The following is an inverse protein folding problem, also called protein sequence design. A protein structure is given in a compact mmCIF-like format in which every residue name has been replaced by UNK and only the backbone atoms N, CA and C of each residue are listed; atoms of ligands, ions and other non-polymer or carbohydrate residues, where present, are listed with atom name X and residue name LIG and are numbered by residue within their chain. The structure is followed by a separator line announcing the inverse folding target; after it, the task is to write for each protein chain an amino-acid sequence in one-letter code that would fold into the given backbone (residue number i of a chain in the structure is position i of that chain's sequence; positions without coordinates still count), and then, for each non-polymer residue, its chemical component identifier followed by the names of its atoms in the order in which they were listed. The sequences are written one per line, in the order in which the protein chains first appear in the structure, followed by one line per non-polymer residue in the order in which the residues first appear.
data_IF_071656355727
#
_entry.id   IF_071656355727
#
_cell.length_a   1.000
_cell.length_b   1.000
_cell.length_c   1.000
_cell.angle_alpha   90.00
_cell.angle_beta   90.00
_cell.angle_gamma   90.00
#
_symmetry.space_group_name_H-M   'P 1'
#
loop_
_entity.id
_entity.type
_entity.pdbx_description
1 polymer ?
#
# COMPACT_ATOMS: atom_id res chain seq x y z
N UNK A 1 -5.30 -0.22 17.66
CA UNK A 1 -6.87 0.35 18.30
C UNK A 1 -6.40 1.08 19.50
N UNK A 2 -7.47 2.05 19.67
CA UNK A 2 -7.00 2.92 21.36
C UNK A 2 -8.64 3.19 21.38
N UNK A 3 -9.03 2.74 23.17
CA UNK A 3 -10.27 3.07 23.68
C UNK A 3 -10.06 4.44 24.69
N UNK A 4 -8.93 5.16 24.27
CA UNK A 4 -8.94 6.75 25.20
C UNK A 4 -7.66 7.81 24.23
N UNK A 5 -7.88 7.42 23.15
CA UNK A 5 -7.08 8.76 22.02
C UNK A 5 -5.48 7.66 21.77
N UNK A 6 -4.92 8.79 20.84
CA UNK A 6 -3.64 8.13 20.27
C UNK A 6 -2.23 7.45 21.24
N UNK A 7 -1.67 6.16 20.62
CA UNK A 7 -1.15 5.63 20.90
C UNK A 7 0.41 5.91 20.29
N UNK A 8 1.21 6.75 20.70
CA UNK A 8 2.72 6.56 20.39
C UNK A 8 3.44 5.84 20.26
N UNK A 9 4.35 5.55 19.34
CA UNK A 9 4.83 4.17 19.63
C UNK A 9 6.21 4.54 18.80
N UNK A 10 7.56 4.44 19.42
CA UNK A 10 8.95 5.05 18.74
C UNK A 10 8.85 3.92 17.73
N UNK A 11 9.60 4.54 16.79
CA UNK A 11 10.57 3.85 15.58
C UNK A 11 11.80 4.41 15.35
N UNK A 12 12.79 3.63 15.09
CA UNK A 12 14.08 3.80 15.31
C UNK A 12 14.82 3.78 14.61
N UNK A 13 16.15 3.90 14.08
CA UNK A 13 16.87 3.73 12.85
C UNK A 13 16.62 2.60 12.27
N UNK A 14 16.78 1.55 13.64
CA UNK A 14 17.50 0.78 13.31
C UNK A 14 16.19 -0.36 12.76
N UNK A 15 15.02 -0.14 13.38
CA UNK A 15 13.86 -0.64 13.14
C UNK A 15 13.38 0.12 11.59
N UNK A 16 13.50 0.80 11.04
CA UNK A 16 13.30 1.66 9.94
C UNK A 16 13.26 0.61 8.68
N UNK A 17 14.33 -0.05 8.33
CA UNK A 17 15.08 -0.86 7.73
C UNK A 17 13.74 -1.80 6.84
N UNK A 18 13.61 -2.30 8.64
CA UNK A 18 12.74 -3.67 8.35
C UNK A 18 11.63 -3.86 7.58
N UNK A 19 10.90 -2.64 7.94
CA UNK A 19 9.72 -2.43 7.30
C UNK A 19 9.72 -1.91 5.34
N UNK A 20 10.71 -1.80 5.36
CA UNK A 20 11.04 -1.63 4.01
C UNK A 20 11.26 -2.46 2.94
N UNK A 21 12.18 -3.71 3.73
CA UNK A 21 12.60 -4.53 3.45
C UNK A 21 11.81 -5.76 3.35
N UNK A 22 10.81 -5.91 4.28
CA UNK A 22 9.63 -6.78 4.15
C UNK A 22 8.51 -6.62 3.54
N UNK A 23 8.02 -5.29 2.85
CA UNK A 23 7.71 -4.90 2.11
C UNK A 23 7.51 -5.05 0.63
N UNK A 24 9.45 -4.80 0.31
CA UNK A 24 10.58 -5.15 -0.86
C UNK A 24 10.38 -7.26 -1.35
N UNK A 25 10.53 -7.70 -0.06
CA UNK A 25 10.64 -9.32 0.17
C UNK A 25 9.05 -9.72 -0.34
N UNK A 26 8.17 -9.51 0.19
CA UNK A 26 6.69 -9.80 -0.51
C UNK A 26 6.73 -9.60 -1.55
N UNK A 27 6.80 -8.39 -2.98
CA UNK A 27 6.61 -8.76 -3.86
C UNK A 27 8.25 -9.94 -4.42
N UNK A 28 9.07 -9.54 -4.05
CA UNK A 28 9.84 -10.71 -4.57
C UNK A 28 9.99 -12.05 -4.58
N UNK A 29 8.91 -12.61 -3.13
CA UNK A 29 8.55 -13.66 -3.13
C UNK A 29 7.47 -14.00 -4.36
N UNK A 30 6.55 -12.93 -4.43
CA UNK A 30 5.18 -13.38 -5.49
C UNK A 30 6.09 -13.70 -7.15
N UNK A 31 6.77 -12.73 -7.04
CA UNK A 31 7.85 -12.59 -8.50
C UNK A 31 8.26 -14.36 -8.45
N UNK A 32 8.83 -14.85 -7.24
CA UNK A 32 9.69 -16.14 -7.43
C UNK A 32 9.11 -17.21 -7.37
N UNK A 33 7.20 -16.95 -7.10
CA UNK A 33 6.57 -18.05 -6.73
C UNK A 33 5.86 -17.95 -8.22
N UNK A 34 5.58 -17.34 -8.72
CA UNK A 34 4.81 -16.98 -10.18
C UNK A 34 5.10 -16.82 -11.27
N UNK A 35 6.33 -16.44 -11.36
CA UNK A 35 7.27 -15.95 -12.20
C UNK A 35 6.85 -14.63 -13.28
N UNK A 36 5.79 -14.25 -12.68
CA UNK A 36 5.30 -12.98 -13.30
C UNK A 36 5.89 -11.49 -12.35
N UNK A 37 6.82 -10.70 -13.48
CA UNK A 37 7.79 -9.69 -13.19
C UNK A 37 7.71 -8.45 -13.84
N UNK A 38 6.51 -8.74 -15.45
CA UNK A 38 6.37 -7.57 -15.98
C UNK A 38 5.62 -6.34 -15.49
N UNK A 39 4.70 -6.33 -14.05
CA UNK A 39 4.53 -5.43 -13.84
C UNK A 39 5.16 -4.48 -12.67
N UNK A 40 6.71 -4.73 -12.39
CA UNK A 40 7.87 -3.88 -12.19
C UNK A 40 8.14 -2.60 -12.58
N UNK A 41 7.81 -2.82 -14.19
CA UNK A 41 8.25 -1.50 -15.02
C UNK A 41 6.89 -0.91 -15.37
N UNK A 42 5.82 -1.01 -14.46
CA UNK A 42 5.06 0.20 -14.69
C UNK A 42 4.66 1.15 -13.34
N UNK A 43 3.32 1.58 -13.22
CA UNK A 43 3.33 2.32 -12.02
C UNK A 43 2.54 1.76 -11.10
N UNK A 44 3.15 2.36 -9.67
CA UNK A 44 2.66 1.72 -8.41
C UNK A 44 2.33 3.19 -7.69
N UNK A 45 0.79 2.44 -7.15
CA UNK A 45 0.38 3.46 -6.60
C UNK A 45 0.65 3.01 -4.87
N UNK A 46 0.55 3.54 -3.82
CA UNK A 46 0.35 3.46 -2.37
C UNK A 46 -0.60 4.35 -1.68
N UNK A 47 -2.08 4.13 -1.87
CA UNK A 47 -3.36 4.92 -1.08
C UNK A 47 -2.49 5.01 0.27
N UNK A 48 -2.28 6.08 1.04
CA UNK A 48 -1.76 6.60 2.20
C UNK A 48 -2.08 7.77 3.02
N UNK A 49 -1.67 8.07 4.27
CA UNK A 49 -2.11 9.30 5.15
C UNK A 49 -1.15 10.16 4.63
N UNK A 50 -1.34 11.12 4.97
CA UNK A 50 -0.68 12.41 4.68
C UNK A 50 0.93 11.91 4.87
N UNK A 51 2.00 12.35 4.34
CA UNK A 51 3.55 12.02 4.42
C UNK A 51 4.40 13.14 5.54
N UNK A 52 3.15 14.39 5.77
CA UNK A 52 3.93 15.33 6.45
C UNK A 52 4.08 14.83 7.81
N UNK A 53 5.15 15.42 8.37
CA UNK A 53 5.09 15.00 9.48
C UNK A 53 5.12 16.17 11.00
N UNK A 54 4.86 16.18 11.93
CA UNK A 54 5.11 17.33 12.90
C UNK A 54 6.14 16.86 13.21
N UNK A 55 6.26 18.28 14.33
CA UNK A 55 7.76 18.02 15.14
C UNK A 55 7.45 18.45 16.60
N UNK A 56 7.67 17.60 17.85
CA UNK A 56 7.58 18.23 19.20
C UNK A 56 8.51 17.49 19.81
N UNK A 57 9.11 18.30 20.35
CA UNK A 57 10.20 18.11 21.20
C UNK A 57 10.92 18.04 20.43
N UNK A 58 11.95 17.96 19.30
CA UNK A 58 12.88 17.71 18.50
C UNK A 58 12.47 16.22 17.74
N UNK A 59 11.36 15.38 17.94
CA UNK A 59 11.16 14.24 17.56
C UNK A 59 9.79 14.55 16.45
N UNK A 60 10.34 13.89 15.72
CA UNK A 60 8.93 13.94 14.53
C UNK A 60 7.92 12.55 14.81
N UNK A 61 7.08 13.33 14.36
CA UNK A 61 5.57 12.76 14.62
C UNK A 61 4.63 12.44 13.34
N UNK A 62 4.35 11.17 12.96
CA UNK A 62 3.46 10.87 11.80
C UNK A 62 2.59 9.81 12.17
N UNK A 63 1.79 9.71 11.15
CA UNK A 63 1.24 7.89 10.69
C UNK A 63 2.62 7.24 9.91
N UNK A 64 2.82 5.78 10.43
CA UNK A 64 3.83 4.95 9.89
C UNK A 64 4.23 4.87 8.50
N UNK A 65 3.21 4.73 7.58
CA UNK A 65 2.75 5.06 6.26
C UNK A 65 3.55 6.44 5.69
N UNK A 66 3.07 7.48 6.22
CA UNK A 66 3.55 8.48 5.92
C UNK A 66 5.20 8.67 6.15
N UNK A 67 5.63 8.06 7.99
CA UNK A 67 7.50 8.09 8.34
C UNK A 67 8.18 7.65 7.18
N UNK A 68 7.45 6.18 6.62
CA UNK A 68 8.04 5.09 5.71
C UNK A 68 7.98 6.12 4.14
N UNK A 69 7.25 6.76 3.70
CA UNK A 69 7.21 7.34 2.64
C UNK A 69 8.91 8.37 2.44
N UNK A 70 9.90 8.71 3.66
CA UNK A 70 10.96 9.20 3.53
C UNK A 70 12.02 7.93 3.35
N UNK A 71 11.87 6.85 3.43
CA UNK A 71 12.67 6.09 3.67
C UNK A 71 12.96 5.48 2.47
N UNK A 72 11.76 5.28 1.62
CA UNK A 72 11.83 4.41 0.24
C UNK A 72 13.25 5.11 -1.00
N UNK A 73 13.84 4.17 -1.03
CA UNK A 73 15.31 4.74 -2.05
C UNK A 73 14.43 5.38 -3.20
N UNK A 74 15.62 6.19 -3.22
CA UNK A 74 15.02 7.28 -4.66
C UNK A 74 14.67 6.67 -5.89
N UNK A 75 15.31 5.58 -6.46
CA UNK A 75 15.07 4.84 -7.39
C UNK A 75 13.61 4.29 -7.93
N UNK A 76 13.81 3.64 -6.67
CA UNK A 76 12.18 3.10 -6.65
C UNK A 76 11.10 4.51 -6.25
N UNK A 77 11.16 5.94 -6.04
CA UNK A 77 9.88 6.41 -6.17
C UNK A 77 9.89 6.96 -7.26
N UNK A 78 10.79 6.80 -8.44
CA UNK A 78 10.69 7.27 -10.07
C UNK A 78 9.14 6.60 -10.68
N UNK A 79 8.48 5.45 -10.25
CA UNK A 79 7.99 4.97 -10.67
C UNK A 79 6.21 5.01 -9.68
N UNK A 80 6.34 5.46 -8.44
CA UNK A 80 5.65 6.33 -7.58
C UNK A 80 4.95 7.01 -7.96
N UNK A 81 3.29 6.68 -7.56
CA UNK A 81 2.28 7.51 -7.24
C UNK A 81 1.54 7.80 -6.13
N UNK A 82 0.97 8.68 -5.49
CA UNK A 82 0.32 9.95 -6.69
C UNK A 82 1.67 10.81 -6.23
N UNK A 83 1.64 12.10 -6.74
CA UNK A 83 3.01 12.93 -6.68
C UNK A 83 3.40 13.60 -4.78
N UNK A 84 4.17 14.09 -4.52
CA UNK A 84 4.41 15.01 -2.89
C UNK A 84 2.83 15.76 -2.69
N UNK A 85 2.97 16.29 -3.60
CA UNK A 85 1.73 17.94 -3.26
C UNK A 85 0.55 17.28 -2.80
N UNK A 86 -0.01 15.83 -3.85
CA UNK A 86 -1.26 15.61 -4.04
C UNK A 86 -1.33 14.23 -2.51
N UNK A 87 -0.31 13.96 -2.34
CA UNK A 87 0.05 13.04 -1.07
C UNK A 87 -0.39 14.00 0.39
N UNK A 88 0.14 14.91 -0.24
CA UNK A 88 -0.01 15.98 1.35
C UNK A 88 -1.50 17.12 1.48
N UNK A 89 -2.44 16.51 0.28
CA UNK A 89 -3.84 17.35 0.97
C UNK A 89 -4.60 16.99 2.06
N UNK A 90 -5.22 16.98 2.92
CA UNK A 90 -5.70 16.85 3.91
C UNK A 90 -6.67 16.57 4.02
N UNK A 91 -7.51 17.08 3.22
CA UNK A 91 -9.40 16.64 2.93
C UNK A 91 -9.12 14.97 1.59
N UNK A 92 -9.71 14.17 2.38
CA UNK A 92 -9.63 12.99 1.82
C UNK A 92 -10.49 12.70 0.46
N UNK A 93 -11.31 13.51 0.54
CA UNK A 93 -12.18 13.79 -0.93
C UNK A 93 -11.77 13.93 -2.10
N UNK A 94 -11.25 15.20 -1.75
CA UNK A 94 -10.18 16.16 -2.62
C UNK A 94 -8.95 15.01 -2.77
N UNK A 95 -7.92 15.17 -2.08
CA UNK A 95 -7.03 14.06 -2.45
C UNK A 95 -7.45 12.96 -3.21
N UNK A 96 -8.27 12.01 -3.17
CA UNK A 96 -8.94 10.80 -3.83
C UNK A 96 -9.03 11.44 -5.10
N UNK A 97 -9.62 12.62 -5.46
CA UNK A 97 -10.36 12.92 -6.34
C UNK A 97 -8.97 13.64 -7.43
N UNK A 98 -7.81 13.86 -6.42
CA UNK A 98 -6.51 14.59 -6.99
C UNK A 98 -5.54 13.26 -7.60
N UNK A 99 -5.92 12.17 -6.96
CA UNK A 99 -5.58 11.05 -7.27
C UNK A 99 -5.66 10.01 -8.02
N UNK A 100 -7.05 10.33 -8.64
CA UNK A 100 -7.53 9.78 -9.62
C UNK A 100 -6.76 10.45 -10.87
N UNK A 101 -6.96 11.85 -10.73
CA UNK A 101 -6.46 12.94 -12.07
C UNK A 101 -5.14 12.09 -12.59
N UNK A 102 -4.51 12.05 -11.64
CA UNK A 102 -2.94 12.14 -11.76
C UNK A 102 -2.64 10.50 -12.24
N UNK A 103 -3.67 9.26 -11.93
CA UNK A 103 -3.34 7.61 -12.46
C UNK A 103 -4.07 8.08 -13.87
N UNK A 104 -5.07 8.31 -13.64
CA UNK A 104 -5.92 8.10 -15.13
C UNK A 104 -5.15 7.95 -16.40
N UNK A 105 -3.59 8.77 -16.51
CA UNK A 105 -3.18 8.78 -17.77
C UNK A 105 -2.55 7.50 -17.84
N UNK A 106 -2.16 7.11 -16.49
CA UNK A 106 -0.35 6.30 -16.39
C UNK A 106 -1.00 4.96 -16.57
N UNK A 107 0.44 4.28 -16.91
CA UNK A 107 -0.15 2.38 -16.78
C UNK A 107 -0.27 1.76 -15.53
N UNK A 108 -0.63 1.99 -14.36
CA UNK A 108 -1.05 1.46 -13.24
C UNK A 108 -0.62 -0.08 -13.49
N UNK A 109 -0.10 -0.39 -12.62
CA UNK A 109 0.36 -2.10 -12.74
C UNK A 109 0.37 -2.71 -11.09
N UNK A 110 0.68 -1.69 -10.19
CA UNK A 110 0.34 -2.20 -9.04
C UNK A 110 0.04 -1.47 -8.07
N UNK A 111 -1.31 -1.48 -7.21
CA UNK A 111 -2.19 -1.15 -6.47
C UNK A 111 -1.98 -0.90 -5.32
N UNK A 112 -2.04 -0.24 -4.23
CA UNK A 112 -1.51 -0.58 -2.62
C UNK A 112 -2.08 0.55 -1.94
N UNK A 113 -2.88 -0.48 -0.42
CA UNK A 113 -3.30 0.42 0.45
C UNK A 113 -4.42 -0.31 1.85
N UNK A 114 -4.85 0.27 2.37
CA UNK A 114 -6.00 0.03 2.74
C UNK A 114 -7.24 -0.57 2.09
N UNK A 115 -8.25 -1.68 2.24
CA UNK A 115 -9.27 -2.11 0.99
C UNK A 115 -10.21 -1.01 1.08
N UNK A 116 -10.26 -0.64 2.31
CA UNK A 116 -11.38 1.19 2.29
C UNK A 116 -11.02 1.94 1.48
N UNK A 117 -10.09 2.23 1.06
CA UNK A 117 -9.74 3.43 0.62
C UNK A 117 -8.98 3.46 -0.84
N UNK A 118 -8.41 1.95 -1.13
CA UNK A 118 -8.42 1.12 -2.35
C UNK A 118 -10.19 1.55 -3.13
N UNK A 119 -11.03 0.71 -2.65
CA UNK A 119 -12.17 0.73 -2.89
C UNK A 119 -12.89 2.24 -3.36
N UNK A 120 -12.78 2.88 -2.77
CA UNK A 120 -13.32 4.43 -2.84
C UNK A 120 -13.07 5.11 -4.27
N UNK A 121 -11.35 4.83 -4.09
CA UNK A 121 -10.37 4.83 -5.63
C UNK A 121 -11.06 4.61 -6.91
N UNK A 122 -11.39 3.06 -6.83
CA UNK A 122 -11.93 2.46 -7.90
C UNK A 122 -13.23 2.55 -7.98
N UNK A 123 -13.90 3.24 -7.14
CA UNK A 123 -15.70 3.63 -7.25
C UNK A 123 -15.56 4.96 -7.79
N UNK A 124 -14.72 5.66 -7.60
CA UNK A 124 -13.85 7.20 -8.05
C UNK A 124 -13.57 7.15 -9.82
N UNK A 125 -12.84 5.96 -9.97
CA UNK A 125 -12.38 5.84 -11.71
C UNK A 125 -13.72 5.27 -12.39
N UNK A 126 -14.67 4.84 -11.84
CA UNK A 126 -15.73 3.91 -12.25
C UNK A 126 -16.62 4.72 -12.57
N UNK A 127 -16.54 6.33 -12.01
CA UNK A 127 -17.90 7.12 -11.77
C UNK A 127 -17.47 7.91 -12.87
N UNK A 128 -15.74 8.28 -12.70
CA UNK A 128 -15.18 9.52 -13.91
C UNK A 128 -15.13 8.51 -15.71
N UNK A 129 -15.37 7.34 -15.46
CA UNK A 129 -14.51 6.96 -16.78
C UNK A 129 -15.89 5.72 -17.06
N UNK A 130 -16.59 5.83 -16.48
CA UNK A 130 -18.13 4.58 -16.88
C UNK A 130 -17.40 3.16 -17.33
N UNK A 131 -16.16 3.10 -16.68
CA UNK A 131 -15.70 1.86 -17.27
C UNK A 131 -14.95 0.75 -15.78
N UNK A 132 -14.74 0.13 -16.28
CA UNK A 132 -14.22 -1.21 -15.20
C UNK A 132 -12.59 -0.91 -14.69
N UNK A 133 -12.43 -1.07 -13.25
CA UNK A 133 -10.93 -0.31 -12.99
C UNK A 133 -9.86 -0.98 -14.14
N UNK A 134 -10.09 -2.39 -14.87
CA UNK A 134 -9.69 -3.40 -15.81
C UNK A 134 -9.14 -2.95 -16.55
N UNK A 135 -10.16 -2.13 -17.28
CA UNK A 135 -10.02 -1.84 -18.57
C UNK A 135 -9.41 -0.57 -18.56
N UNK A 136 -9.27 0.41 -17.71
CA UNK A 136 -8.55 1.66 -17.72
C UNK A 136 -7.26 1.45 -17.76
N UNK A 137 -6.92 0.27 -16.63
CA UNK A 137 -5.62 -0.10 -16.65
C UNK A 137 -5.37 -1.47 -16.78
N UNK A 138 -5.20 -1.65 -18.32
CA UNK A 138 -5.28 -2.97 -18.84
C UNK A 138 -4.42 -4.13 -18.40
N UNK A 139 -3.02 -3.30 -17.53
CA UNK A 139 -1.80 -4.05 -16.91
C UNK A 139 -2.06 -3.97 -15.21
N UNK A 140 -3.08 -3.75 -14.52
CA UNK A 140 -3.12 -3.90 -13.15
C UNK A 140 -3.22 -5.27 -13.15
N UNK A 141 -1.68 -5.54 -12.57
CA UNK A 141 -1.37 -7.19 -12.45
C UNK A 141 -1.55 -7.42 -10.85
N UNK A 142 -1.39 -6.53 -9.73
CA UNK A 142 -1.02 -7.21 -8.39
C UNK A 142 -1.68 -5.82 -7.52
N UNK A 143 -2.37 -6.71 -6.51
CA UNK A 143 -3.17 -5.54 -5.36
C UNK A 143 -2.48 -5.99 -4.13
N UNK A 144 -1.68 -4.91 -3.08
CA UNK A 144 -1.02 -5.25 -2.55
C UNK A 144 -1.85 -4.42 -1.05
N UNK A 145 -2.22 -5.38 -0.10
CA UNK A 145 -2.97 -4.38 1.00
C UNK A 145 -2.39 -5.35 2.30
N UNK A 146 -2.90 -4.33 3.25
CA UNK A 146 -2.35 -4.34 5.31
C UNK A 146 -3.44 -3.60 6.06
N UNK A 147 -3.62 -3.84 7.03
CA UNK A 147 -4.07 -2.88 7.86
C UNK A 147 -5.80 -3.37 8.37
N UNK A 148 -6.57 -3.73 7.61
CA UNK A 148 -7.65 -4.73 7.16
C UNK A 148 -7.68 -5.51 6.73
N UNK A 149 -8.71 -6.81 7.35
CA UNK A 149 -9.12 -8.12 6.40
C UNK A 149 -9.88 -7.47 5.08
N UNK A 150 -9.34 -7.87 3.82
CA UNK A 150 -10.10 -7.64 2.48
C UNK A 150 -11.19 -8.90 2.10
N UNK A 151 -11.27 -10.14 3.04
CA UNK A 151 -12.02 -10.99 2.50
C UNK A 151 -13.53 -9.99 2.25
N UNK A 152 -13.87 -9.37 3.04
CA UNK A 152 -15.38 -8.84 2.82
C UNK A 152 -15.11 -7.95 1.83
N UNK A 153 -14.51 -7.84 0.76
CA UNK A 153 -13.67 -6.13 -0.13
C UNK A 153 -14.09 -7.09 -1.56
N UNK A 154 -13.58 -8.59 -1.33
CA UNK A 154 -12.82 -8.97 -2.43
C UNK A 154 -14.33 -9.01 -3.43
N UNK A 155 -15.46 -9.34 -3.25
CA UNK A 155 -16.53 -9.19 -4.57
C UNK A 155 -16.57 -8.01 -5.06
N UNK A 156 -16.55 -6.75 -4.08
CA UNK A 156 -16.87 -5.64 -4.65
C UNK A 156 -15.75 -5.41 -5.23
N UNK A 157 -14.14 -5.64 -5.10
CA UNK A 157 -13.19 -5.56 -5.76
C UNK A 157 -13.10 -6.16 -7.49
N UNK A 158 -13.60 -7.33 -7.22
CA UNK A 158 -13.38 -8.15 -8.40
C UNK A 158 -14.33 -7.14 -9.29
N UNK A 159 -15.84 -6.83 -8.76
CA UNK A 159 -16.98 -6.32 -10.03
C UNK A 159 -16.24 -5.27 -10.12
N UNK A 160 -15.69 -4.30 -9.06
CA UNK A 160 -14.99 -3.09 -9.68
C UNK A 160 -14.19 -2.77 -10.44
N UNK A 161 -13.47 -3.98 -10.77
CA UNK A 161 -11.79 -4.51 -11.70
C UNK A 161 -12.57 -4.93 -12.93
N UNK A 162 -13.58 -5.42 -12.68
CA UNK A 162 -14.27 -6.16 -13.88
C UNK A 162 -13.49 -7.39 -13.94
N UNK A 163 -12.46 -8.07 -13.75
CA UNK A 163 -12.04 -9.33 -13.64
C UNK A 163 -10.65 -9.65 -11.99
N UNK A 164 -10.55 -10.86 -12.20
CA UNK A 164 -9.56 -11.19 -10.70
C UNK A 164 -8.14 -10.60 -10.66
N UNK A 165 -7.68 -10.20 -9.87
CA UNK A 165 -6.63 -9.68 -10.06
C UNK A 165 -5.38 -10.20 -8.79
N UNK A 166 -4.48 -10.41 -9.00
CA UNK A 166 -3.43 -11.56 -7.75
C UNK A 166 -3.74 -10.55 -6.72
N UNK A 167 -3.67 -10.91 -5.16
CA UNK A 167 -2.89 -9.83 -4.37
C UNK A 167 -2.08 -10.65 -3.35
N UNK A 168 -1.58 -9.64 -2.30
CA UNK A 168 -0.69 -10.05 -1.51
C UNK A 168 -0.94 -8.96 0.10
N UNK A 169 -1.49 -9.75 1.03
CA UNK A 169 -1.15 -9.58 2.25
C UNK A 169 -0.23 -9.29 2.94
N UNK A 170 -0.21 -7.67 3.45
CA UNK A 170 0.68 -7.68 4.55
C UNK A 170 0.56 -7.37 5.84
N UNK A 171 0.92 -7.52 7.20
CA UNK A 171 0.59 -7.52 8.15
C UNK A 171 1.78 -6.80 9.00
N UNK A 172 1.54 -4.96 8.21
CA UNK A 172 2.87 -4.18 9.06
C UNK A 172 1.47 -3.27 10.36
N UNK A 173 2.41 -3.37 11.45
CA UNK A 173 2.11 -2.43 12.61
C UNK A 173 2.73 -1.31 12.92
N UNK A 174 3.00 -0.15 13.63
CA UNK A 174 3.77 0.99 14.13
C UNK A 174 5.19 0.17 15.35
N UNK A 175 4.51 -1.10 15.61
CA UNK A 175 5.63 -1.80 16.43
C UNK A 175 6.80 -2.59 15.40
N UNK A 176 6.29 -2.78 14.38
CA UNK A 176 7.01 -3.40 13.33
C UNK A 176 5.91 -4.11 11.72
N UNK A 177 7.00 -4.93 11.46
CA UNK A 177 6.17 -5.51 10.33
C UNK A 177 6.27 -7.29 10.63
N UNK A 178 5.69 -8.06 10.49
CA UNK A 178 4.96 -9.04 11.14
C UNK A 178 5.45 -10.13 10.85
N UNK A 179 4.29 -10.46 9.36
CA UNK A 179 4.15 -11.06 8.39
C UNK A 179 3.57 -10.20 6.61
N UNK A 180 4.15 -11.44 5.85
CA UNK A 180 3.41 -11.26 4.50
C UNK A 180 2.85 -12.63 4.00
N UNK A 181 2.02 -12.47 2.90
CA UNK A 181 1.71 -13.63 2.19
C UNK A 181 2.53 -13.95 1.22
N UNK A 182 3.24 -14.72 1.29
CA UNK A 182 4.69 -15.21 0.40
C UNK A 182 3.84 -16.70 0.11
N UNK A 183 2.36 -17.04 -0.16
CA UNK A 183 2.03 -18.19 -1.07
C UNK A 183 0.52 -17.40 -1.65
N UNK A 184 0.67 -17.62 -3.02
CA UNK A 184 -0.78 -17.15 -4.09
C UNK A 184 -2.00 -18.46 -3.99
N UNK A 185 -1.68 -20.11 -3.78
CA UNK A 185 -2.60 -20.75 -3.37
C UNK A 185 -2.69 -21.18 -1.94
N UNK A 186 -2.48 -20.97 -0.93
CA UNK A 186 -2.71 -20.77 0.15
C UNK A 186 -3.47 -19.57 1.27
N UNK A 187 -4.00 -20.24 2.09
CA UNK A 187 -4.36 -19.34 3.25
C UNK A 187 -3.06 -19.20 3.94
N UNK A 188 -2.62 -17.92 4.22
CA UNK A 188 -1.52 -17.51 5.59
C UNK A 188 -0.78 -16.43 5.02
N UNK A 189 0.02 -15.95 6.02
CA UNK A 189 1.26 -15.68 6.01
C UNK A 189 2.50 -15.77 6.36
N UNK A 190 3.51 -15.67 6.19
CA UNK A 190 4.64 -16.23 6.42
C UNK A 190 5.31 -14.89 7.48
N UNK A 191 5.51 -15.78 9.27
CA UNK A 191 5.68 -14.99 10.11
C UNK A 191 7.46 -14.38 9.93
N UNK A 192 7.70 -12.90 10.14
CA UNK A 192 9.32 -12.70 9.82
C UNK A 192 10.40 -12.86 11.07
N UNK A 193 10.95 -13.91 11.29
CA UNK A 193 11.49 -14.55 11.98
C UNK A 193 12.96 -13.53 12.45
N UNK A 194 13.12 -12.70 11.35
CA UNK A 194 14.76 -11.60 11.30
C UNK A 194 14.71 -10.62 11.27
N UNK A 195 13.57 -9.61 11.30
CA UNK A 195 12.80 -8.57 11.07
C UNK A 195 12.64 -7.26 12.25
N UNK A 196 13.93 -7.84 12.96
CA UNK A 196 14.31 -6.83 14.65
C UNK A 196 13.41 -6.79 15.55
N UNK A 197 12.59 -8.29 15.32
CA UNK A 197 11.09 -8.59 16.22
C UNK A 197 11.48 -9.74 17.25
N UNK A 198 11.76 -9.77 18.33
CA UNK A 198 11.23 -10.64 19.41
C UNK A 198 10.10 -11.27 19.65
N UNK A 199 9.78 -12.23 19.13
CA UNK A 199 8.61 -13.20 19.85
C UNK A 199 8.54 -13.99 21.01
N UNK A 200 7.49 -13.44 21.86
CA UNK A 200 6.94 -14.52 23.20
C UNK A 200 6.10 -15.66 23.01
#
# INVERSE_FOLDING_TARGET
GTTSGAKYIPITKESMPYHVEAARNAILLYIHETGKANFVDGKMIFLQGSPILDEKNGIKLGRLSGIVAHYVPKYLQKNRMPSWETNCIDDWETKVNAIVEETLPENMTIISGIPSWVQMYFEKIVERTGKNVGEVFKNFELFIFGGVNYEPYRAKFEKLIGRKVDSIELFPASEGFFAFQDKQTEKGMLLQLNSGIFYE
#
